data_IF_632072898920
#
_entry.id   IF_632072898920
#
_cell.length_a   1.000
_cell.length_b   1.000
_cell.length_c   1.000
_cell.angle_alpha   90.00
_cell.angle_beta   90.00
_cell.angle_gamma   90.00
#
_symmetry.space_group_name_H-M   'P 1'
#
loop_
_entity.id
_entity.type
_entity.pdbx_description
1 polymer ?
#
# COMPACT_ATOMS: atom_id res chain seq x y z
N UNK A 1 -10.71 21.67 -23.39
CA UNK A 1 -9.50 22.05 -22.45
C UNK A 1 -8.74 20.51 -23.20
N UNK A 2 -7.08 20.69 -23.23
CA UNK A 2 -6.53 19.66 -23.74
C UNK A 2 -5.58 18.54 -22.62
N UNK A 3 -6.72 17.59 -22.86
CA UNK A 3 -5.93 16.39 -21.77
C UNK A 3 -4.91 16.09 -22.14
N UNK A 4 -4.05 16.52 -21.50
CA UNK A 4 -2.20 16.24 -21.63
C UNK A 4 -1.87 14.73 -21.04
N UNK A 5 -2.00 13.74 -22.08
CA UNK A 5 -1.80 12.65 -22.07
C UNK A 5 -0.07 12.50 -21.33
N UNK A 6 -0.60 12.09 -19.67
CA UNK A 6 0.28 11.65 -18.42
C UNK A 6 1.28 10.53 -19.26
N UNK A 7 2.55 10.45 -19.27
CA UNK A 7 3.48 9.51 -19.76
C UNK A 7 3.36 8.27 -18.22
N UNK A 8 3.58 7.68 -18.75
CA UNK A 8 3.59 6.73 -17.17
C UNK A 8 4.16 6.69 -15.36
N UNK A 9 5.22 7.74 -16.01
CA UNK A 9 6.11 8.24 -14.87
C UNK A 9 5.24 9.55 -13.99
N UNK A 10 4.90 10.39 -15.18
CA UNK A 10 4.01 11.42 -14.38
C UNK A 10 2.37 11.10 -13.74
N UNK A 11 2.04 9.57 -14.60
CA UNK A 11 1.05 9.13 -13.31
C UNK A 11 1.18 8.59 -12.43
N UNK A 12 2.53 7.95 -12.10
CA UNK A 12 3.24 7.65 -10.87
C UNK A 12 3.11 8.31 -9.68
N UNK A 13 3.60 9.94 -10.39
CA UNK A 13 3.80 10.82 -9.65
C UNK A 13 2.61 11.39 -9.04
N UNK A 14 1.95 11.97 -9.79
CA UNK A 14 0.56 11.93 -9.83
C UNK A 14 -0.78 11.38 -8.41
N UNK A 15 -0.46 10.06 -8.63
CA UNK A 15 -1.17 8.96 -7.31
C UNK A 15 -0.52 9.22 -6.58
N UNK A 16 0.88 9.26 -6.14
CA UNK A 16 1.92 9.57 -5.04
C UNK A 16 1.64 10.50 -4.65
N UNK A 17 1.05 12.03 -4.72
CA UNK A 17 0.61 13.07 -4.38
C UNK A 17 -0.57 13.34 -4.23
N UNK A 18 -1.58 12.56 -4.45
CA UNK A 18 -2.68 12.13 -4.54
C UNK A 18 -3.24 11.64 -3.19
N UNK A 19 -2.44 10.32 -2.60
CA UNK A 19 -2.35 9.23 -1.83
C UNK A 19 -1.81 10.07 -0.64
N UNK A 20 -0.62 10.59 -1.26
CA UNK A 20 -0.08 11.08 0.25
C UNK A 20 -0.40 11.61 1.60
N UNK A 21 -1.29 12.21 1.99
CA UNK A 21 -1.69 12.50 3.19
C UNK A 21 -2.20 11.06 4.20
N UNK A 22 -2.83 9.81 3.40
CA UNK A 22 -2.83 9.00 3.85
C UNK A 22 -1.68 8.20 4.08
N UNK A 23 0.16 8.27 2.69
CA UNK A 23 0.87 7.72 3.74
C UNK A 23 1.37 8.21 4.69
N UNK A 24 1.31 9.56 4.80
CA UNK A 24 1.72 10.45 5.91
C UNK A 24 1.37 10.39 7.32
N UNK A 25 -0.12 10.16 7.08
CA UNK A 25 -1.03 9.64 8.37
C UNK A 25 -0.71 7.86 8.99
N UNK A 26 -0.92 7.16 8.09
CA UNK A 26 -0.03 6.02 8.36
C UNK A 26 0.97 5.68 9.14
N UNK A 27 2.05 6.69 8.48
CA UNK A 27 3.54 6.40 8.97
C UNK A 27 3.36 7.06 10.79
N UNK A 28 2.72 8.38 10.55
CA UNK A 28 2.59 8.89 11.99
C UNK A 28 1.90 7.61 13.25
N UNK A 29 0.50 7.26 12.29
CA UNK A 29 -0.16 6.85 12.99
C UNK A 29 0.76 4.81 13.65
N UNK A 30 1.56 4.57 12.84
CA UNK A 30 2.34 3.02 13.13
C UNK A 30 3.76 4.18 13.96
N UNK A 31 4.11 5.14 13.81
CA UNK A 31 5.23 5.84 14.84
C UNK A 31 4.75 5.76 16.11
N UNK A 32 3.48 6.64 16.34
CA UNK A 32 2.67 6.87 17.50
C UNK A 32 2.24 5.58 18.37
N UNK A 33 2.56 4.21 17.91
CA UNK A 33 2.30 2.87 18.51
C UNK A 33 3.78 2.05 18.10
N UNK A 34 4.69 1.99 18.95
CA UNK A 34 6.00 1.17 18.63
C UNK A 34 5.52 -0.30 18.89
N UNK A 35 5.69 -1.06 18.02
CA UNK A 35 5.73 -2.58 18.61
C UNK A 35 6.76 -3.07 18.53
N UNK A 36 6.81 -4.41 19.37
CA UNK A 36 8.00 -5.06 18.80
C UNK A 36 8.38 -6.13 18.08
N UNK A 37 9.42 -6.81 17.24
CA UNK A 37 9.50 -7.63 16.43
C UNK A 37 8.69 -8.58 16.34
N UNK A 38 7.75 -9.06 15.76
CA UNK A 38 7.05 -10.30 15.71
C UNK A 38 5.90 -10.05 16.36
N UNK A 39 5.56 -9.02 16.45
CA UNK A 39 4.29 -8.64 17.28
C UNK A 39 3.96 -7.10 16.68
N UNK A 40 4.27 -6.86 15.88
CA UNK A 40 3.36 -5.75 14.77
C UNK A 40 2.46 -5.58 14.33
N UNK A 41 1.50 -6.18 15.40
CA UNK A 41 0.11 -6.49 14.62
C UNK A 41 -0.45 -5.48 13.89
N UNK A 42 -0.73 -4.25 14.33
CA UNK A 42 -1.47 -3.08 14.07
C UNK A 42 -0.50 -2.46 12.85
N UNK A 43 0.98 -2.05 12.93
CA UNK A 43 1.57 -1.82 11.76
C UNK A 43 1.35 -3.09 10.63
N UNK A 44 1.29 -4.29 11.11
CA UNK A 44 1.13 -4.77 9.65
C UNK A 44 -0.47 -5.32 8.96
N UNK A 45 -1.35 -5.23 10.03
CA UNK A 45 -2.94 -4.80 9.46
C UNK A 45 -3.41 -3.39 8.73
N UNK A 46 -2.26 -2.15 9.31
CA UNK A 46 -2.71 -0.84 8.89
C UNK A 46 -2.09 -1.38 7.47
N UNK A 47 -0.56 -1.83 7.11
CA UNK A 47 -0.47 -1.81 5.75
C UNK A 47 -1.23 -2.50 4.83
N UNK A 48 -1.08 -3.97 5.50
CA UNK A 48 -1.91 -4.73 4.67
C UNK A 48 -3.46 -3.90 3.57
N UNK A 49 -3.92 -3.37 5.02
CA UNK A 49 -5.39 -2.80 4.43
C UNK A 49 -5.61 -1.94 3.18
N UNK A 50 -4.54 -1.16 3.53
CA UNK A 50 -3.77 0.07 2.36
C UNK A 50 -4.00 -1.18 0.82
N UNK A 51 -3.05 -2.01 0.95
CA UNK A 51 -2.46 -2.78 -0.01
C UNK A 51 -4.12 -3.25 -0.66
N UNK A 52 -5.05 -4.12 0.27
CA UNK A 52 -6.31 -4.80 -0.06
C UNK A 52 -7.02 -3.79 -0.56
N UNK A 53 -7.03 -2.00 -0.20
CA UNK A 53 -8.06 -1.61 -0.71
C UNK A 53 -7.37 -0.89 -2.13
N UNK A 54 -6.66 -0.67 -2.21
CA UNK A 54 -5.60 -0.30 -3.73
C UNK A 54 -5.78 -1.77 -4.32
N UNK A 55 -6.19 -2.66 -4.20
CA UNK A 55 -6.68 -4.02 -5.13
C UNK A 55 -5.70 -5.19 -5.65
N UNK A 56 -4.63 -5.12 -4.20
CA UNK A 56 -3.56 -6.05 -4.36
C UNK A 56 -4.31 -7.43 -3.43
N UNK A 57 -3.79 -8.40 -4.32
CA UNK A 57 -4.02 -10.16 -3.34
C UNK A 57 -2.45 -9.97 -2.10
N UNK A 58 -2.89 -9.99 -0.90
CA UNK A 58 -2.24 -9.88 0.27
C UNK A 58 -2.33 -11.73 0.94
N UNK A 59 -0.88 -11.87 1.35
CA UNK A 59 -0.73 -13.27 1.53
C UNK A 59 -0.45 -12.80 3.20
N UNK A 60 -0.59 -13.10 4.06
CA UNK A 60 -0.13 -13.03 5.62
C UNK A 60 0.02 -14.07 6.13
N UNK A 61 1.35 -14.32 7.09
CA UNK A 61 1.31 -15.49 7.53
C UNK A 61 2.73 -16.07 6.95
N UNK A 62 3.67 -15.33 6.43
CA UNK A 62 5.00 -15.10 5.67
C UNK A 62 5.83 -15.98 5.65
N UNK A 63 6.12 -17.26 5.61
CA UNK A 63 7.63 -17.65 6.65
C UNK A 63 7.80 -17.85 8.21
N UNK A 64 6.65 -17.98 8.52
CA UNK A 64 5.57 -18.40 9.96
C UNK A 64 6.14 -17.16 10.86
N UNK A 65 6.23 -16.30 10.32
CA UNK A 65 6.08 -14.74 10.99
C UNK A 65 4.46 -14.55 10.68
N UNK A 66 3.77 -14.14 11.74
CA UNK A 66 2.17 -13.66 11.77
C UNK A 66 2.18 -12.82 11.29
N UNK A 67 3.16 -11.89 11.66
CA UNK A 67 2.86 -10.09 11.49
C UNK A 67 3.55 -9.77 9.58
N UNK A 68 3.96 -11.12 9.14
CA UNK A 68 5.15 -10.70 7.95
C UNK A 68 3.71 -11.03 7.04
N UNK A 69 3.34 -10.11 5.69
CA UNK A 69 2.84 -10.51 4.15
C UNK A 69 3.96 -10.18 3.23
N UNK A 70 2.90 -10.91 2.13
CA UNK A 70 3.15 -10.48 0.77
C UNK A 70 2.15 -9.66 0.05
N UNK A 71 2.18 -8.92 -0.87
CA UNK A 71 1.26 -8.22 -1.43
C UNK A 71 1.56 -8.31 -3.36
N UNK A 72 0.86 -8.96 -4.15
CA UNK A 72 0.97 -9.26 -5.56
C UNK A 72 -0.23 -8.35 -6.28
N UNK A 73 -0.14 -7.25 -7.25
CA UNK A 73 -1.16 -6.82 -7.63
C UNK A 73 -0.59 -7.60 -9.47
N UNK A 74 -1.40 -7.83 -10.52
CA UNK A 74 -1.41 -8.61 -11.51
C UNK A 74 -1.62 -7.24 -12.64
N UNK A 75 -0.97 -7.45 -13.82
CA UNK A 75 -1.94 -5.99 -14.78
C UNK A 75 -2.63 -6.74 -14.89
N UNK A 76 -4.26 -6.04 -14.43
CA UNK A 76 -5.29 -6.45 -15.16
C UNK A 76 -4.51 -5.37 -16.12
N UNK A 77 -4.86 -6.05 -17.65
CA UNK A 77 -4.94 -5.44 -19.07
C UNK A 77 -6.74 -5.03 -18.78
N UNK A 78 -7.27 -4.10 -18.65
CA UNK A 78 -8.51 -3.52 -18.57
C UNK A 78 -8.30 -3.48 -20.31
N UNK A 79 -9.41 -4.84 -20.65
CA UNK A 79 -9.93 -5.28 -22.26
C UNK A 79 -10.89 -3.74 -22.17
N UNK A 80 -10.73 -3.30 -23.42
CA UNK A 80 -11.52 -2.43 -24.31
C UNK A 80 -12.89 -2.05 -23.90
#
# INVERSE_FOLDING_TARGET
MSTVLLNRRERIKLQIETAKNLYVETSHAIHSRPEIGNEEFFASQTLTKILEDAGFEVRRNVAGHETGFVARTYLTESTP
#
